data_IF_330919712801
#
_entry.id   IF_330919712801
#
_cell.length_a   1.000
_cell.length_b   1.000
_cell.length_c   1.000
_cell.angle_alpha   90.00
_cell.angle_beta   90.00
_cell.angle_gamma   90.00
#
_symmetry.space_group_name_H-M   'P 1'
#
loop_
_entity.id
_entity.type
_entity.pdbx_description
1 polymer ?
#
# COMPACT_ATOMS: atom_id res chain seq x y z
N UNK A 1 16.01 -18.15 5.54
CA UNK A 1 15.30 -17.97 5.27
C UNK A 1 14.34 -16.89 4.16
N UNK A 2 13.64 -17.18 2.96
CA UNK A 2 13.17 -16.82 2.16
C UNK A 2 11.99 -15.21 2.91
N UNK A 3 12.09 -14.35 2.35
CA UNK A 3 11.20 -13.44 2.51
C UNK A 3 10.45 -13.56 1.43
N UNK A 4 8.82 -13.39 2.08
CA UNK A 4 7.88 -13.86 1.45
C UNK A 4 7.14 -12.53 0.91
N UNK A 5 7.52 -11.96 -0.58
CA UNK A 5 6.66 -10.74 -0.85
C UNK A 5 5.23 -10.97 -1.27
N UNK A 6 4.59 -10.00 -0.48
CA UNK A 6 3.19 -9.64 -1.30
C UNK A 6 2.59 -8.66 -2.21
N UNK A 7 1.92 -8.63 -2.72
CA UNK A 7 1.66 -7.58 -3.37
C UNK A 7 1.08 -6.54 -2.51
N UNK A 8 1.27 -5.37 -3.33
CA UNK A 8 1.02 -4.04 -2.36
C UNK A 8 -0.64 -3.91 -1.90
N UNK A 9 -1.23 -4.20 -2.60
CA UNK A 9 -2.43 -4.50 -2.58
C UNK A 9 -3.00 -5.22 -1.45
N UNK A 10 -2.26 -6.24 -0.90
CA UNK A 10 -2.60 -7.28 -0.15
C UNK A 10 -2.25 -7.17 1.33
N UNK A 11 -1.06 -6.05 1.34
CA UNK A 11 -0.49 -5.46 2.30
C UNK A 11 -1.45 -4.33 2.78
N UNK A 12 -1.78 -3.64 2.16
CA UNK A 12 -3.11 -2.85 2.39
C UNK A 12 -4.52 -3.25 2.90
N UNK A 13 -4.90 -4.69 2.60
CA UNK A 13 -6.00 -5.49 2.96
C UNK A 13 -5.66 -5.66 4.22
N UNK A 14 -4.39 -6.40 4.38
CA UNK A 14 -4.28 -7.46 5.80
C UNK A 14 -4.08 -6.04 7.02
N UNK A 15 -3.54 -4.72 6.49
CA UNK A 15 -3.90 -3.54 7.32
C UNK A 15 -5.02 -2.66 7.48
N UNK A 16 -6.33 -3.52 6.95
CA UNK A 16 -7.83 -3.32 7.16
C UNK A 16 -8.04 -1.37 6.51
N UNK A 17 -6.77 -1.06 5.43
CA UNK A 17 -6.95 0.65 5.40
C UNK A 17 -8.10 0.11 4.21
N UNK A 18 -7.79 -0.64 3.39
CA UNK A 18 -8.78 -1.11 2.04
C UNK A 18 -9.61 -2.26 2.13
N UNK A 19 -10.30 -2.50 0.75
CA UNK A 19 -10.29 -4.16 0.88
C UNK A 19 -10.32 -4.62 -0.86
N UNK A 20 -10.40 -5.59 -1.28
CA UNK A 20 -9.59 -6.23 -2.21
C UNK A 20 -9.95 -5.21 -3.48
N UNK A 21 -11.70 -5.22 -3.41
CA UNK A 21 -11.89 -4.59 -4.57
C UNK A 21 -11.77 -3.20 -5.05
N UNK A 22 -11.41 -2.46 -3.45
CA UNK A 22 -11.06 -0.50 -3.51
C UNK A 22 -9.53 -0.65 -3.58
N UNK A 23 -8.55 -1.80 -3.61
CA UNK A 23 -6.69 -1.58 -3.69
C UNK A 23 -6.45 -0.86 -4.42
N UNK A 24 -7.04 -0.89 -5.73
CA UNK A 24 -6.54 -0.24 -6.79
C UNK A 24 -6.90 1.15 -6.91
N UNK A 25 -8.20 1.51 -6.82
CA UNK A 25 -8.39 3.01 -6.41
C UNK A 25 -7.53 3.66 -5.17
N UNK A 26 -7.76 2.52 -3.72
CA UNK A 26 -6.80 3.57 -2.67
C UNK A 26 -5.14 3.65 -3.06
N UNK A 27 -4.95 3.03 -3.85
CA UNK A 27 -3.45 3.48 -4.45
C UNK A 27 -3.20 4.74 -5.23
N UNK A 28 -4.79 5.14 -6.13
CA UNK A 28 -4.40 5.53 -6.94
C UNK A 28 -4.69 7.10 -6.30
N UNK A 29 -5.36 7.35 -5.57
CA UNK A 29 -6.47 8.07 -4.59
C UNK A 29 -5.54 8.61 -3.54
N UNK A 30 -4.85 7.92 -3.27
CA UNK A 30 -3.88 8.20 -1.67
C UNK A 30 -2.29 7.96 -2.32
N UNK A 31 -1.38 8.31 -1.07
CA UNK A 31 -0.37 8.59 -1.47
C UNK A 31 0.43 7.20 -0.91
N UNK A 32 0.38 6.31 -1.41
CA UNK A 32 1.37 5.12 -0.74
C UNK A 32 2.72 4.95 -0.99
N UNK A 33 3.61 4.87 -0.20
CA UNK A 33 5.18 5.07 -0.42
C UNK A 33 5.72 3.79 -0.03
N UNK A 34 6.58 3.26 -0.80
CA UNK A 34 7.38 2.20 -0.43
C UNK A 34 8.28 2.10 -0.23
N UNK A 35 9.41 2.25 1.31
CA UNK A 35 10.82 3.00 1.54
C UNK A 35 11.33 4.28 0.84
N UNK A 36 10.13 5.20 1.11
CA UNK A 36 10.03 6.46 0.23
C UNK A 36 9.49 6.51 -1.09
N UNK A 37 9.56 5.58 -1.54
CA UNK A 37 9.17 5.59 -3.51
C UNK A 37 7.66 5.55 -3.34
N UNK A 38 6.99 6.43 -4.06
CA UNK A 38 5.88 6.42 -4.28
C UNK A 38 5.13 5.56 -5.23
N UNK A 39 4.20 4.75 -5.16
CA UNK A 39 4.53 2.94 -5.91
C UNK A 39 2.92 3.40 -6.26
N UNK A 40 2.43 3.06 -7.46
CA UNK A 40 1.43 3.22 -8.58
C UNK A 40 0.57 1.71 -8.30
N UNK A 41 1.24 0.73 -8.41
CA UNK A 41 1.08 -0.16 -8.51
C UNK A 41 0.81 -1.10 -7.68
N UNK A 42 -0.61 -2.33 -7.93
CA UNK A 42 -1.58 -2.49 -6.68
C UNK A 42 -0.52 -4.30 -6.93
N UNK A 43 0.00 -4.17 -7.98
CA UNK A 43 0.42 -5.57 -7.44
C UNK A 43 2.49 -5.19 -7.05
N UNK A 44 2.73 -4.14 -6.82
CA UNK A 44 4.19 -4.01 -6.59
C UNK A 44 4.64 -5.01 -5.57
N UNK A 45 5.70 -5.59 -5.45
CA UNK A 45 6.36 -6.90 -4.01
C UNK A 45 6.45 -5.72 -3.31
N UNK A 46 6.44 -6.53 -1.80
CA UNK A 46 5.91 -5.50 -1.04
C UNK A 46 6.70 -6.57 0.25
N UNK A 47 7.59 -6.49 1.06
CA UNK A 47 8.23 -7.18 1.89
C UNK A 47 7.94 -6.43 3.12
N UNK A 48 6.36 -7.16 3.83
CA UNK A 48 6.03 -6.55 5.03
C UNK A 48 7.18 -6.63 6.00
N UNK A 49 8.13 -7.31 6.39
CA UNK A 49 8.99 -7.08 7.64
C UNK A 49 10.34 -6.22 7.19
N UNK A 50 10.59 -6.07 5.58
CA UNK A 50 11.71 -5.47 5.43
C UNK A 50 11.35 -3.90 4.70
N UNK A 51 10.31 -4.12 4.07
CA UNK A 51 9.92 -2.61 3.40
C UNK A 51 9.28 -1.98 4.56
N UNK A 52 9.25 -0.74 4.10
CA UNK A 52 8.42 0.45 5.12
C UNK A 52 7.48 0.92 4.04
N UNK A 53 5.80 0.30 4.36
CA UNK A 53 4.59 1.14 3.66
C UNK A 53 4.35 2.40 4.25
N UNK A 54 4.20 3.18 3.77
CA UNK A 54 3.72 4.46 4.19
C UNK A 54 2.18 4.84 3.56
N UNK A 55 1.50 5.54 3.94
CA UNK A 55 0.23 5.91 3.70
C UNK A 55 -0.32 7.58 3.78
N UNK A 56 -0.23 8.10 3.10
CA UNK A 56 -1.05 9.75 3.79
C UNK A 56 -2.18 9.60 2.84
N UNK A 57 -3.27 9.98 3.33
CA UNK A 57 -4.17 10.12 2.65
C UNK A 57 -4.27 12.06 2.10
N UNK A 58 -4.57 11.59 1.30
CA UNK A 58 -4.92 12.78 0.20
C UNK A 58 -6.30 13.56 0.23
N UNK A 59 -7.04 12.40 0.43
CA UNK A 59 -8.76 13.05 0.39
C UNK A 59 -8.90 13.13 1.72
N UNK A 60 -9.88 14.26 1.77
CA UNK A 60 -9.90 14.53 3.03
C UNK A 60 -9.30 15.40 3.83
N UNK A 61 -8.95 15.76 4.13
CA UNK A 61 -8.85 15.85 4.76
C UNK A 61 -8.97 17.55 5.08
N UNK A 62 -9.53 17.75 5.38
CA UNK A 62 -10.04 18.55 6.04
C UNK A 62 -9.60 18.80 7.13
N UNK A 63 -9.93 19.36 7.00
CA UNK A 63 -9.27 19.41 8.12
C UNK A 63 -9.88 20.44 8.66
#
# INVERSE_FOLDING_TARGET
MTSLKEPLSRVLINQKLTSQRSAKNFIKNNEVLINGTRIFEASFPVDSEKDEVIVNSKIGNVA
#
